data_IF_122123929864
#
_entry.id   IF_122123929864
#
_cell.length_a   1.000
_cell.length_b   1.000
_cell.length_c   1.000
_cell.angle_alpha   90.00
_cell.angle_beta   90.00
_cell.angle_gamma   90.00
#
_symmetry.space_group_name_H-M   'P 1'
#
loop_
_entity.id
_entity.type
_entity.pdbx_description
1 polymer ?
#
# COMPACT_ATOMS: atom_id res chain seq x y z
N UNK A 1 13.34 2.68 14.22
CA UNK A 1 12.00 4.19 14.31
C UNK A 1 10.81 3.49 13.75
N UNK A 2 9.46 3.90 14.62
CA UNK A 2 8.32 3.30 14.42
C UNK A 2 8.36 3.81 12.91
N UNK A 3 7.46 3.56 12.12
CA UNK A 3 6.95 4.05 11.09
C UNK A 3 5.55 5.17 11.57
N UNK A 4 5.77 6.43 11.25
CA UNK A 4 4.23 6.79 11.21
C UNK A 4 3.06 6.33 11.39
N UNK A 5 2.48 6.10 12.17
CA UNK A 5 1.06 5.83 11.91
C UNK A 5 0.11 6.18 10.89
N UNK A 6 -0.09 7.55 9.97
CA UNK A 6 -0.33 7.76 9.02
C UNK A 6 0.23 7.74 7.92
N UNK A 7 1.04 6.77 7.82
CA UNK A 7 2.16 5.82 6.70
C UNK A 7 1.30 4.34 6.26
N UNK A 8 0.62 3.79 7.76
CA UNK A 8 0.25 2.44 7.46
C UNK A 8 -1.02 2.73 7.78
N UNK A 9 -2.08 3.52 8.33
CA UNK A 9 -3.64 3.22 8.39
C UNK A 9 -4.47 3.80 7.78
N UNK A 10 -4.60 4.05 6.44
CA UNK A 10 -5.49 4.75 5.54
C UNK A 10 -5.32 3.45 4.31
N UNK A 11 -6.54 3.29 3.73
CA UNK A 11 -6.53 2.56 2.25
C UNK A 11 -6.35 3.74 1.30
N UNK A 12 -6.96 4.65 1.58
CA UNK A 12 -6.64 5.64 0.31
C UNK A 12 -6.11 7.13 0.72
N UNK A 13 -5.27 7.43 0.23
CA UNK A 13 -4.53 8.88 0.71
C UNK A 13 -3.87 9.63 0.05
N UNK A 14 -4.29 10.78 -0.30
CA UNK A 14 -3.27 11.91 -1.52
C UNK A 14 -3.15 13.24 -0.40
N UNK A 15 -2.02 13.05 -0.45
CA UNK A 15 -1.49 14.37 0.44
C UNK A 15 0.16 14.82 0.01
N UNK A 16 0.38 16.12 0.04
CA UNK A 16 1.67 16.75 0.05
C UNK A 16 3.16 16.22 1.02
N UNK A 17 4.14 15.62 0.47
CA UNK A 17 5.08 15.68 1.53
C UNK A 17 6.08 16.99 1.49
N UNK A 18 6.73 17.47 2.43
CA UNK A 18 7.50 18.53 2.51
C UNK A 18 8.96 18.31 3.16
N UNK A 19 9.96 18.82 2.68
CA UNK A 19 11.51 18.35 3.13
C UNK A 19 11.62 19.16 4.45
N UNK A 20 11.36 18.70 5.32
CA UNK A 20 11.52 19.08 6.99
C UNK A 20 13.07 20.11 7.30
N UNK A 21 14.05 19.25 6.92
CA UNK A 21 15.32 20.00 7.11
C UNK A 21 16.22 19.49 5.63
N UNK A 22 17.21 20.17 5.48
CA UNK A 22 18.24 19.77 4.51
C UNK A 22 17.69 20.71 2.99
N UNK A 23 18.52 19.93 2.11
CA UNK A 23 17.64 20.10 0.47
C UNK A 23 17.78 19.06 -0.10
N UNK A 24 16.51 18.83 -0.88
CA UNK A 24 16.33 17.53 -1.70
C UNK A 24 17.54 17.82 -3.02
N UNK A 25 18.16 16.86 -3.16
CA UNK A 25 18.98 16.36 -4.01
C UNK A 25 18.47 17.01 -5.54
N UNK A 26 19.51 17.77 -6.70
CA UNK A 26 18.27 18.10 -7.80
C UNK A 26 18.83 17.02 -8.79
N UNK A 27 19.25 15.81 -9.11
CA UNK A 27 19.35 14.77 -9.82
C UNK A 27 18.21 13.59 -9.19
N UNK A 28 17.82 13.78 -8.32
CA UNK A 28 16.91 12.78 -8.06
C UNK A 28 15.28 13.13 -8.37
N UNK A 29 15.16 12.42 -9.35
CA UNK A 29 13.50 12.64 -9.81
C UNK A 29 13.15 11.29 -9.99
N UNK A 30 11.88 11.25 -10.50
CA UNK A 30 10.78 10.16 -10.89
C UNK A 30 9.83 9.69 -10.10
N UNK A 31 9.40 8.15 -10.03
CA UNK A 31 8.38 7.96 -8.85
C UNK A 31 8.95 6.67 -7.91
N UNK A 32 9.20 6.46 -6.75
CA UNK A 32 9.06 5.10 -5.75
C UNK A 32 7.45 4.77 -5.58
N UNK A 33 7.48 3.42 -6.22
CA UNK A 33 6.45 2.51 -6.05
C UNK A 33 6.79 1.43 -5.05
N UNK A 34 5.98 1.32 -3.99
CA UNK A 34 5.88 0.26 -3.12
C UNK A 34 4.66 -0.35 -2.27
N UNK A 35 4.73 -1.63 -1.88
CA UNK A 35 3.70 -1.60 -0.93
C UNK A 35 4.13 -1.69 0.74
N UNK A 36 2.73 -1.43 0.56
CA UNK A 36 2.19 -1.66 2.27
C UNK A 36 1.30 -2.24 3.08
N UNK A 37 1.30 -3.23 4.04
CA UNK A 37 -0.10 -3.54 4.65
C UNK A 37 -0.34 -2.40 5.45
N UNK A 38 -2.19 -2.24 5.52
CA UNK A 38 -3.14 -1.14 5.47
C UNK A 38 -2.87 -1.19 7.64
N UNK A 39 -2.70 -1.93 8.16
CA UNK A 39 -2.44 -2.05 9.63
C UNK A 39 -4.19 -1.76 9.87
N UNK A 40 -5.20 -2.21 9.61
CA UNK A 40 -6.35 -2.12 10.15
C UNK A 40 -6.83 -2.24 11.67
N UNK A 41 -5.61 -2.50 12.71
CA UNK A 41 -6.13 -3.06 13.61
C UNK A 41 -6.74 -4.37 14.36
N UNK A 42 -7.11 -5.19 13.56
CA UNK A 42 -8.13 -5.92 13.56
C UNK A 42 -7.11 -7.28 13.57
N UNK A 43 -5.99 -7.31 13.09
CA UNK A 43 -5.08 -8.32 13.22
C UNK A 43 -3.72 -8.30 14.33
N UNK A 44 -3.43 -9.26 14.59
CA UNK A 44 -2.42 -9.65 15.96
C UNK A 44 -1.29 -8.51 15.52
N UNK A 45 -0.72 -8.51 13.89
CA UNK A 45 0.35 -8.25 12.97
C UNK A 45 0.13 -7.59 11.97
N UNK A 46 0.05 -6.09 12.12
CA UNK A 46 0.13 -5.31 10.87
C UNK A 46 0.26 -5.76 9.63
N UNK A 47 1.90 -6.24 9.56
CA UNK A 47 2.34 -6.73 8.62
C UNK A 47 1.19 -8.00 7.55
N UNK A 48 0.31 -8.71 8.32
CA UNK A 48 -0.49 -9.61 7.06
C UNK A 48 -1.68 -8.44 7.30
N UNK A 49 -1.84 -7.68 6.96
CA UNK A 49 -3.12 -6.91 7.30
C UNK A 49 -3.26 -6.80 5.29
N UNK A 50 -4.21 -6.15 5.02
CA UNK A 50 -4.53 -5.87 3.29
C UNK A 50 -3.55 -5.18 3.19
N UNK A 51 -2.94 -5.43 1.96
CA UNK A 51 -2.18 -4.43 1.31
C UNK A 51 -2.52 -3.12 0.71
N UNK A 52 -1.79 -2.17 0.62
CA UNK A 52 -1.55 -0.84 -0.02
C UNK A 52 -0.75 -0.62 -1.29
N UNK A 53 -0.67 0.14 -2.19
CA UNK A 53 0.07 0.35 -3.10
C UNK A 53 0.22 1.98 -3.01
N UNK A 54 1.34 2.24 -2.47
CA UNK A 54 2.42 3.85 -2.10
C UNK A 54 2.80 4.55 -3.20
N UNK A 55 2.67 5.56 -3.49
CA UNK A 55 3.13 5.98 -4.66
C UNK A 55 4.07 7.26 -4.48
N UNK A 56 5.01 7.37 -4.13
CA UNK A 56 5.96 8.98 -3.81
C UNK A 56 6.45 9.41 -5.11
N UNK A 57 6.16 10.70 -5.99
CA UNK A 57 6.58 11.46 -6.93
C UNK A 57 7.62 12.05 -6.32
N UNK A 58 8.60 12.49 -6.95
CA UNK A 58 10.39 12.68 -6.23
C UNK A 58 10.17 14.20 -7.60
N UNK A 59 9.16 14.04 -8.21
CA UNK A 59 9.25 15.27 -9.02
C UNK A 59 8.63 16.38 -8.21
N UNK A 60 9.40 17.59 -7.79
CA UNK A 60 8.96 18.88 -7.49
C UNK A 60 8.00 19.53 -8.18
N UNK A 61 6.92 19.91 -7.81
CA UNK A 61 5.90 20.95 -8.31
C UNK A 61 4.47 19.90 -10.07
N UNK A 62 5.17 19.08 -10.17
CA UNK A 62 4.12 17.98 -10.68
C UNK A 62 3.23 17.43 -9.88
N UNK A 63 1.58 16.89 -10.92
CA UNK A 63 0.48 16.75 -10.36
C UNK A 63 -0.16 17.37 -9.17
N UNK A 64 0.52 18.35 -9.53
CA UNK A 64 -0.33 20.06 -8.20
C UNK A 64 0.30 19.86 -7.26
N UNK A 65 0.97 19.46 -6.99
CA UNK A 65 2.04 19.57 -5.86
C UNK A 65 2.88 21.29 -5.81
N UNK A 66 2.95 21.98 -4.42
CA UNK A 66 3.61 23.29 -4.56
C UNK A 66 4.98 23.12 -4.68
N UNK A 67 5.79 23.97 -5.69
CA UNK A 67 7.28 23.78 -6.01
C UNK A 67 7.89 23.11 -4.19
N UNK A 68 8.98 22.54 -4.61
CA UNK A 68 9.86 21.66 -3.17
C UNK A 68 8.93 20.93 -2.28
N UNK A 69 7.52 20.47 -2.82
CA UNK A 69 6.28 19.64 -2.55
C UNK A 69 6.39 18.24 -3.24
N UNK A 70 6.24 17.12 -2.49
CA UNK A 70 6.43 15.97 -3.33
C UNK A 70 4.65 15.25 -3.12
N UNK A 71 4.27 14.77 -4.06
CA UNK A 71 3.00 13.90 -4.26
C UNK A 71 3.16 12.85 -3.64
N UNK A 72 2.58 12.74 -2.81
CA UNK A 72 1.96 10.85 -1.99
C UNK A 72 0.48 10.43 -2.34
N UNK A 73 0.48 9.60 -3.24
CA UNK A 73 -0.82 8.57 -2.75
C UNK A 73 -0.71 7.46 -2.24
N UNK A 74 -1.90 6.58 -2.29
CA UNK A 74 -2.23 5.42 -1.66
C UNK A 74 -3.09 4.85 -2.17
N UNK A 75 -3.47 3.30 -2.21
CA UNK A 75 -4.27 2.88 -2.72
C UNK A 75 -4.32 1.64 -2.28
N UNK A 76 -5.89 1.01 -1.47
CA UNK A 76 -5.80 -0.52 -0.99
C UNK A 76 -5.79 -1.31 -2.08
N UNK A 77 -4.97 -2.20 -2.29
CA UNK A 77 -5.16 -3.55 -3.34
C UNK A 77 -6.58 -4.17 -2.97
N UNK A 78 -7.19 -4.06 -4.52
CA UNK A 78 -8.42 -4.90 -4.49
C UNK A 78 -8.64 -6.14 -4.96
N UNK A 79 -8.06 -7.11 -4.04
CA UNK A 79 -7.76 -8.47 -4.37
C UNK A 79 -9.46 -9.19 -4.22
N UNK A 80 -9.27 -10.44 -4.73
CA UNK A 80 -11.30 -11.01 -4.97
C UNK A 80 -11.37 -10.87 -3.66
N UNK A 81 -10.51 -11.42 -2.43
CA UNK A 81 -10.86 -11.71 -1.40
C UNK A 81 -10.85 -10.07 -0.71
N UNK A 82 -10.23 -9.30 -0.84
CA UNK A 82 -10.41 -7.85 -0.65
C UNK A 82 -11.64 -7.40 -0.91
N UNK A 83 -11.94 -7.43 -1.91
CA UNK A 83 -13.43 -7.15 -2.39
C UNK A 83 -14.34 -8.04 -1.79
N UNK A 84 -14.47 -9.41 -1.68
CA UNK A 84 -15.49 -10.23 -0.78
C UNK A 84 -15.51 -9.46 1.16
N UNK A 85 -13.97 -9.57 1.44
CA UNK A 85 -14.32 -9.34 2.81
C UNK A 85 -14.84 -7.66 3.20
N UNK A 86 -15.07 -6.24 2.25
CA UNK A 86 -15.55 -5.62 2.19
C UNK A 86 -16.98 -5.63 2.28
N UNK A 87 -17.81 -6.37 1.78
CA UNK A 87 -18.82 -7.12 1.13
C UNK A 87 -19.68 -7.80 2.46
N UNK A 88 -18.65 -8.56 3.03
CA UNK A 88 -19.10 -9.33 3.67
C UNK A 88 -18.37 -9.91 5.34
N UNK A 89 -18.01 -8.95 5.52
CA UNK A 89 -16.36 -8.97 6.87
C UNK A 89 -16.75 -10.02 7.64
N UNK A 90 -18.12 -10.34 8.11
CA UNK A 90 -18.78 -11.26 8.79
C UNK A 90 -18.47 -12.86 8.23
N UNK A 91 -18.07 -13.25 7.18
CA UNK A 91 -17.41 -14.19 6.99
C UNK A 91 -16.04 -14.87 6.90
N UNK A 92 -15.16 -13.63 7.69
CA UNK A 92 -13.89 -13.90 7.74
C UNK A 92 -13.35 -13.93 9.18
N UNK A 93 -12.47 -14.53 9.61
CA UNK A 93 -11.48 -14.37 10.61
C UNK A 93 -10.26 -13.73 10.51
N UNK A 94 -9.77 -13.26 11.92
CA UNK A 94 -8.71 -12.85 12.00
C UNK A 94 -8.20 -14.66 12.49
N UNK A 95 -6.96 -14.47 10.93
CA UNK A 95 -6.04 -15.83 11.38
C UNK A 95 -4.23 -15.15 12.07
N UNK A 96 -3.64 -15.98 12.34
CA UNK A 96 -2.02 -15.54 12.95
C UNK A 96 -1.25 -15.25 11.76
N UNK A 97 -2.18 -15.37 10.21
CA UNK A 97 -1.03 -14.67 9.48
C UNK A 97 -1.70 -14.06 8.20
N UNK A 98 -3.45 -13.51 8.53
CA UNK A 98 -4.22 -13.10 8.04
C UNK A 98 -5.25 -12.83 8.01
N UNK A 99 -5.81 -12.95 7.28
CA UNK A 99 -7.61 -13.59 7.26
C UNK A 99 -8.45 -14.38 6.34
N UNK A 100 -8.92 -14.97 7.25
CA UNK A 100 -9.11 -16.45 6.83
C UNK A 100 -10.89 -16.60 6.61
N UNK A 101 -11.28 -16.98 4.45
CA UNK A 101 -12.15 -16.91 4.35
C UNK A 101 -12.43 -18.34 4.35
N UNK A 102 -14.21 -18.23 4.24
CA UNK A 102 -14.36 -19.64 4.12
C UNK A 102 -14.18 -20.70 2.94
N UNK A 103 -12.82 -20.25 2.14
CA UNK A 103 -12.08 -20.84 1.27
C UNK A 103 -10.36 -20.83 1.00
N UNK A 104 -10.09 -20.71 2.70
CA UNK A 104 -9.21 -20.69 3.06
C UNK A 104 -8.19 -19.06 2.93
N UNK A 105 -6.65 -19.11 3.23
CA UNK A 105 -6.29 -17.66 3.66
C UNK A 105 -6.64 -16.46 2.58
N UNK A 106 -7.06 -15.50 2.35
CA UNK A 106 -7.03 -14.13 1.80
C UNK A 106 -5.84 -14.15 1.43
N UNK A 107 -5.87 -13.46 -0.43
CA UNK A 107 -4.09 -13.30 -0.87
C UNK A 107 -4.90 -11.52 -0.31
N UNK A 108 -3.72 -11.56 0.84
CA UNK A 108 -3.35 -9.83 1.15
C UNK A 108 -2.54 -8.91 0.26
N UNK A 109 -1.83 -9.48 -0.24
CA UNK A 109 -1.07 -8.69 -1.95
C UNK A 109 -0.25 -7.75 -0.98
N UNK A 110 0.30 -7.49 -0.02
CA UNK A 110 0.81 -6.58 0.76
C UNK A 110 2.53 -6.69 0.70
N UNK A 111 3.47 -7.59 -0.06
CA UNK A 111 4.80 -7.62 -0.01
C UNK A 111 5.18 -7.13 -0.85
N UNK A 112 5.11 -6.87 -2.46
CA UNK A 112 6.08 -6.17 -2.97
C UNK A 112 5.38 -5.66 -4.36
N UNK A 113 5.61 -4.59 -4.83
CA UNK A 113 4.77 -4.29 -6.42
C UNK A 113 5.93 -5.22 -7.24
N UNK A 114 6.18 -5.67 -8.45
CA UNK A 114 6.22 -6.02 -9.63
C UNK A 114 6.02 -5.64 -10.85
N UNK A 115 6.80 -4.52 -11.23
CA UNK A 115 6.80 -3.89 -12.72
C UNK A 115 7.18 -4.91 -13.69
N UNK A 116 5.93 -5.54 -15.23
CA UNK A 116 6.36 -6.12 -15.95
C UNK A 116 5.83 -5.75 -17.04
N UNK A 117 6.81 -5.37 -18.23
CA UNK A 117 6.23 -4.22 -19.07
C UNK A 117 6.01 -3.06 -18.88
N UNK A 118 4.20 -3.00 -19.20
CA UNK A 118 3.98 -1.75 -19.18
C UNK A 118 2.66 -2.07 -17.66
N UNK A 119 2.38 -3.39 -17.48
CA UNK A 119 1.55 -3.80 -16.57
C UNK A 119 2.48 -3.57 -14.73
N UNK A 120 1.58 -3.30 -13.74
CA UNK A 120 2.06 -3.60 -12.38
C UNK A 120 1.48 -4.50 -11.67
N UNK A 121 2.21 -5.21 -10.86
CA UNK A 121 1.56 -6.10 -10.41
C UNK A 121 2.14 -6.10 -8.41
N UNK A 122 1.16 -7.08 -7.77
CA UNK A 122 1.64 -6.52 -6.45
C UNK A 122 1.69 -8.50 -5.53
N UNK A 123 2.49 -8.44 -4.72
CA UNK A 123 2.36 -9.96 -5.00
C UNK A 123 2.47 -10.60 -3.57
N UNK A 124 2.32 -11.59 -3.10
CA UNK A 124 1.77 -11.90 -1.77
C UNK A 124 2.46 -13.98 -1.22
N UNK A 125 3.56 -13.96 -0.14
CA UNK A 125 4.11 -14.77 -0.23
C UNK A 125 3.27 -16.02 -0.29
N UNK A 126 2.11 -16.77 0.08
CA UNK A 126 1.51 -17.60 -0.07
C UNK A 126 0.36 -17.69 -1.62
N UNK A 127 0.40 -16.34 -2.18
CA UNK A 127 -0.74 -16.06 -3.26
C UNK A 127 -0.43 -15.78 -5.11
N UNK A 128 -0.41 -16.20 -5.04
CA UNK A 128 -0.69 -15.82 -7.00
C UNK A 128 -0.54 -13.62 -7.06
N UNK A 129 0.32 -13.25 -7.51
CA UNK A 129 0.39 -11.73 -8.15
C UNK A 129 -0.70 -11.56 -8.31
N UNK A 130 -1.55 -10.17 -7.96
CA UNK A 130 -2.31 -9.58 -8.38
C UNK A 130 -2.15 -8.51 -9.54
N UNK A 131 -2.94 -8.38 -10.66
CA UNK A 131 -2.67 -6.87 -11.28
C UNK A 131 -3.03 -5.70 -11.03
N UNK A 132 -2.78 -4.57 -10.81
CA UNK A 132 -3.24 -3.37 -10.45
C UNK A 132 -3.94 -2.53 -11.47
#
# INVERSE_FOLDING_TARGET
MPVPASLTTAPQRDFELEVVSGEWPADISGEVVFSSPQNSGNLPYAIFDWGAICRLSLEQGQRGAAPGRFAWQSRSVQTPGKRLFDRHPEQFSAGATGYMSPFGSANSSNTAPLPWGNRLFTTWDAGRPVEL
#
